data_IF_269334761570
#
_entry.id   IF_269334761570
#
_cell.length_a   1.000
_cell.length_b   1.000
_cell.length_c   1.000
_cell.angle_alpha   90.00
_cell.angle_beta   90.00
_cell.angle_gamma   90.00
#
_symmetry.space_group_name_H-M   'P 1'
#
loop_
_entity.id
_entity.type
_entity.pdbx_description
1 polymer ?
#
# COMPACT_ATOMS: atom_id res chain seq x y z
N UNK A 1 1.16 5.72 13.93
CA UNK A 1 1.27 4.81 12.53
C UNK A 1 1.37 3.56 12.64
N UNK A 2 2.82 2.95 13.95
CA UNK A 2 3.16 2.09 13.72
C UNK A 2 2.44 0.64 14.33
N UNK A 3 1.84 1.07 15.11
CA UNK A 3 0.97 0.04 16.49
C UNK A 3 -0.19 -0.85 15.26
N UNK A 4 -0.95 0.19 14.23
CA UNK A 4 -1.75 -0.30 12.92
C UNK A 4 -1.00 -1.61 11.72
N UNK A 5 0.38 -1.65 12.25
CA UNK A 5 0.94 -2.41 11.01
C UNK A 5 0.66 -3.39 12.08
N UNK A 6 1.11 -3.73 13.48
CA UNK A 6 0.88 -4.45 14.02
C UNK A 6 0.35 -5.34 14.28
N UNK A 7 -1.16 -4.91 14.34
CA UNK A 7 -2.70 -5.24 14.59
C UNK A 7 -3.06 -5.89 13.16
N UNK A 8 -2.36 -5.19 12.26
CA UNK A 8 -2.57 -5.69 10.71
C UNK A 8 -1.58 -7.24 10.73
N UNK A 9 -0.59 -7.57 11.42
CA UNK A 9 0.47 -8.02 11.26
C UNK A 9 -0.55 -9.44 12.46
N UNK A 10 -0.55 -9.19 13.80
CA UNK A 10 -1.15 -10.04 14.51
C UNK A 10 -2.54 -10.87 14.11
N UNK A 11 -3.67 -9.90 13.33
CA UNK A 11 -4.57 -10.54 12.40
C UNK A 11 -4.16 -11.80 11.52
N UNK A 12 -3.21 -11.34 10.75
CA UNK A 12 -2.71 -11.77 9.50
C UNK A 12 -1.99 -13.02 9.90
N UNK A 13 -1.42 -13.18 11.01
CA UNK A 13 -0.85 -14.41 11.88
C UNK A 13 -2.28 -15.39 12.31
N UNK A 14 -2.85 -14.63 12.46
CA UNK A 14 -4.24 -15.23 13.70
C UNK A 14 -4.97 -15.95 12.61
N UNK A 15 -5.20 -15.35 11.33
CA UNK A 15 -6.10 -15.98 10.29
C UNK A 15 -5.59 -16.88 9.63
N UNK A 16 -3.87 -17.24 9.77
CA UNK A 16 -3.26 -18.04 9.29
C UNK A 16 -3.22 -19.50 10.27
N UNK A 17 -3.68 -19.33 11.34
CA UNK A 17 -3.90 -20.85 12.53
C UNK A 17 -4.68 -21.57 12.48
N UNK A 18 -5.59 -21.47 11.78
CA UNK A 18 -6.77 -22.63 10.83
C UNK A 18 -6.31 -23.56 9.81
N UNK A 19 -5.47 -22.74 8.97
CA UNK A 19 -4.90 -23.49 7.86
C UNK A 19 -3.19 -23.97 8.27
N UNK A 20 -2.62 -23.67 9.21
CA UNK A 20 -1.70 -24.10 9.98
C UNK A 20 -1.94 -25.24 10.59
N UNK A 21 -3.14 -25.65 11.38
CA UNK A 21 -3.40 -26.50 11.88
C UNK A 21 -4.00 -27.78 11.26
N UNK A 22 -4.45 -27.34 10.17
CA UNK A 22 -5.39 -28.61 8.93
C UNK A 22 -3.86 -29.14 8.30
N UNK A 23 -2.96 -28.51 8.33
CA UNK A 23 -1.67 -28.71 7.45
C UNK A 23 -1.03 -29.56 8.17
N UNK A 24 -0.74 -29.30 9.80
CA UNK A 24 -0.30 -30.46 10.70
C UNK A 24 -0.75 -31.58 11.37
N UNK A 25 -1.85 -31.32 11.00
CA UNK A 25 -3.28 -32.69 11.56
C UNK A 25 -3.02 -33.95 11.28
N UNK A 26 -2.41 -34.17 10.44
CA UNK A 26 -1.48 -35.60 9.56
C UNK A 26 -0.47 -35.97 10.09
N UNK A 27 0.36 -34.70 10.72
CA UNK A 27 1.96 -35.19 11.17
C UNK A 27 1.53 -36.33 12.36
N UNK A 28 2.69 -37.54 12.04
CA UNK A 28 2.65 -38.72 13.13
C UNK A 28 3.85 -38.05 13.99
N UNK A 29 4.76 -37.21 13.70
CA UNK A 29 5.82 -36.73 14.57
C UNK A 29 5.10 -35.64 15.94
N UNK A 30 5.76 -36.38 17.11
CA UNK A 30 5.15 -35.90 18.73
C UNK A 30 5.30 -34.39 18.57
N UNK A 31 6.22 -34.30 18.18
CA UNK A 31 6.67 -32.20 18.21
C UNK A 31 5.39 -31.46 17.94
N UNK A 32 5.10 -31.80 16.47
CA UNK A 32 3.74 -31.58 15.63
C UNK A 32 2.21 -31.33 16.45
N UNK A 33 2.57 -32.88 17.35
CA UNK A 33 0.96 -32.83 18.02
C UNK A 33 1.03 -31.56 19.39
N UNK A 34 2.05 -31.58 20.00
CA UNK A 34 2.58 -30.30 20.95
C UNK A 34 2.84 -29.38 20.43
N UNK A 35 2.50 -29.02 19.27
CA UNK A 35 2.25 -27.44 18.30
C UNK A 35 1.05 -27.28 18.11
N UNK A 36 0.38 -28.42 17.57
CA UNK A 36 -1.06 -28.80 17.40
C UNK A 36 -1.86 -28.31 19.27
N UNK A 37 -1.56 -28.50 19.87
CA UNK A 37 -1.88 -28.41 21.53
C UNK A 37 -1.61 -26.86 21.59
N UNK A 38 -0.42 -26.33 21.41
CA UNK A 38 -0.13 -25.30 21.72
C UNK A 38 -1.07 -24.33 20.95
N UNK A 39 -1.32 -24.55 19.75
CA UNK A 39 -2.09 -23.19 18.96
C UNK A 39 -3.64 -24.32 19.19
N UNK A 40 -4.09 -24.39 20.16
CA UNK A 40 -4.97 -25.18 20.21
C UNK A 40 -6.16 -23.95 21.74
N UNK A 41 -5.25 -22.59 21.99
CA UNK A 41 -6.17 -21.60 22.63
C UNK A 41 -7.14 -20.74 22.09
N UNK A 42 -8.28 -20.36 22.81
CA UNK A 42 -9.09 -19.89 22.72
C UNK A 42 -8.99 -18.56 22.55
N UNK A 43 -7.76 -17.97 23.33
CA UNK A 43 -7.73 -16.41 23.28
C UNK A 43 -6.99 -16.04 22.12
N UNK A 44 -6.82 -17.24 20.89
CA UNK A 44 -6.80 -16.41 19.64
C UNK A 44 -8.19 -15.91 18.58
N UNK A 45 -8.65 -17.02 18.96
CA UNK A 45 -10.36 -16.90 18.32
C UNK A 45 -10.79 -15.51 19.13
N UNK A 46 -10.57 -15.50 20.34
CA UNK A 46 -10.98 -14.28 21.07
C UNK A 46 -10.50 -12.91 20.78
N UNK A 47 -9.16 -13.12 20.53
CA UNK A 47 -8.20 -11.64 20.26
C UNK A 47 -9.12 -11.48 18.68
N UNK A 48 -9.04 -12.23 17.74
CA UNK A 48 -9.18 -12.16 16.39
C UNK A 48 -10.63 -11.58 16.33
N UNK A 49 -11.15 -12.33 16.66
CA UNK A 49 -12.99 -11.15 17.14
C UNK A 49 -12.99 -10.19 17.61
N UNK A 50 -12.32 -9.60 18.76
CA UNK A 50 -11.96 -7.96 18.99
C UNK A 50 -10.98 -7.38 17.80
N UNK A 51 -10.40 -7.42 17.71
CA UNK A 51 -9.85 -7.07 16.28
C UNK A 51 -10.62 -6.77 14.95
N UNK A 52 -11.19 -7.94 14.73
CA UNK A 52 -12.82 -7.47 13.31
C UNK A 52 -13.77 -6.88 13.96
N UNK A 53 -14.02 -6.27 15.22
CA UNK A 53 -14.66 -5.02 15.64
C UNK A 53 -14.27 -4.14 14.79
N UNK A 54 -13.30 -3.80 14.79
CA UNK A 54 -12.94 -2.57 14.32
C UNK A 54 -11.84 -2.13 12.67
N UNK A 55 -11.36 -3.83 12.59
CA UNK A 55 -10.50 -3.96 11.49
C UNK A 55 -10.97 -4.56 10.56
N UNK A 56 -11.37 -3.86 9.08
CA UNK A 56 -11.82 -4.72 8.20
C UNK A 56 -11.34 -6.09 8.05
N UNK A 57 -12.28 -6.83 7.30
CA UNK A 57 -12.09 -8.44 7.23
C UNK A 57 -10.86 -8.64 6.48
N UNK A 58 -11.11 -7.52 5.50
CA UNK A 58 -10.04 -7.85 4.20
C UNK A 58 -8.74 -6.79 3.97
N UNK A 59 -8.70 -6.36 5.78
CA UNK A 59 -7.18 -5.55 5.52
C UNK A 59 -6.05 -6.80 6.51
N UNK A 60 -5.24 -6.39 5.72
CA UNK A 60 -3.18 -7.32 5.61
C UNK A 60 -2.64 -6.81 5.48
N UNK A 61 -1.45 -7.32 6.53
CA UNK A 61 0.00 -6.50 6.13
C UNK A 61 0.52 -6.90 4.48
N UNK A 62 0.75 -6.19 3.80
CA UNK A 62 0.98 -5.58 2.53
C UNK A 62 3.01 -5.55 2.34
N UNK A 63 3.48 -5.89 1.53
CA UNK A 63 4.98 -5.70 1.19
C UNK A 63 4.65 -4.38 0.10
N UNK A 64 5.60 -3.38 0.22
CA UNK A 64 5.86 -2.20 -0.49
C UNK A 64 5.21 -1.06 -0.45
N UNK A 65 5.56 0.22 -0.26
CA UNK A 65 5.02 1.26 0.38
C UNK A 65 3.83 1.87 -0.13
N UNK A 66 3.10 1.82 -1.18
CA UNK A 66 2.35 2.08 -1.58
C UNK A 66 0.92 0.87 -1.07
N UNK A 67 1.49 -0.41 -0.99
CA UNK A 67 0.62 -1.32 -0.68
C UNK A 67 0.21 -1.00 0.39
N UNK A 68 1.60 -1.46 1.46
CA UNK A 68 1.20 -1.07 2.64
C UNK A 68 0.32 0.13 3.60
N UNK A 69 1.15 1.57 2.69
CA UNK A 69 0.27 2.66 2.90
C UNK A 69 -1.18 2.45 2.69
N UNK A 70 -1.72 1.76 1.57
CA UNK A 70 -3.20 1.75 1.00
C UNK A 70 -3.79 0.61 2.15
N UNK A 71 -3.50 -0.28 2.76
CA UNK A 71 -4.12 -1.31 3.75
C UNK A 71 -3.84 -0.35 4.86
N UNK A 72 -3.03 0.30 5.32
CA UNK A 72 -2.90 1.25 6.43
C UNK A 72 -4.63 2.36 6.29
N UNK A 73 -4.27 3.04 5.34
CA UNK A 73 -5.50 3.89 5.18
C UNK A 73 -7.04 3.58 5.31
N UNK A 74 -7.21 1.98 4.63
CA UNK A 74 -8.58 1.11 4.73
C UNK A 74 -8.61 0.28 5.72
N UNK A 75 -7.76 0.04 6.90
CA UNK A 75 -7.80 -0.62 7.82
C UNK A 75 -8.69 -0.94 8.43
N UNK A 76 -9.41 -0.07 9.13
CA UNK A 76 -10.29 0.19 10.00
C UNK A 76 -11.55 0.33 9.63
N UNK A 77 -12.60 -0.16 9.57
CA UNK A 77 -14.13 -0.29 9.52
C UNK A 77 -14.76 1.05 8.78
N UNK A 78 -15.49 0.73 7.70
CA UNK A 78 -16.30 1.98 7.43
C UNK A 78 -17.55 2.11 8.43
N UNK A 79 -17.73 3.83 8.98
CA UNK A 79 -18.98 3.72 10.24
C UNK A 79 -18.40 3.73 11.63
N UNK A 80 -17.48 3.49 11.73
CA UNK A 80 -16.28 3.13 12.96
C UNK A 80 -16.35 5.03 13.32
N UNK A 81 -15.55 5.44 12.44
CA UNK A 81 -15.64 6.91 12.72
C UNK A 81 -15.98 7.61 11.62
N UNK A 82 -16.75 8.45 11.25
CA UNK A 82 -16.90 9.12 10.12
C UNK A 82 -16.17 10.67 10.10
N UNK A 83 -15.85 11.05 10.58
CA UNK A 83 -14.21 11.90 10.71
C UNK A 83 -13.35 10.63 9.43
N UNK A 84 -12.96 10.14 10.05
CA UNK A 84 -11.61 9.18 9.16
C UNK A 84 -12.39 9.14 7.80
N UNK A 85 -13.66 8.53 7.72
CA UNK A 85 -14.41 8.29 6.47
C UNK A 85 -14.82 9.55 5.84
N UNK A 86 -14.73 10.49 6.16
CA UNK A 86 -14.37 11.60 5.11
C UNK A 86 -13.26 12.06 4.70
N UNK A 87 -12.17 11.79 5.50
CA UNK A 87 -10.61 11.68 5.39
C UNK A 87 -10.33 11.26 4.22
N UNK A 88 -10.57 9.76 4.67
CA UNK A 88 -10.74 8.56 3.11
C UNK A 88 -10.94 8.72 1.86
N UNK A 89 -12.18 9.71 2.36
CA UNK A 89 -12.94 9.96 0.92
C UNK A 89 -12.41 10.90 0.34
N UNK A 90 -11.78 12.08 0.84
CA UNK A 90 -11.09 12.96 0.12
C UNK A 90 -9.56 12.31 -0.33
N UNK A 91 -9.10 11.69 0.75
CA UNK A 91 -7.94 11.13 0.43
C UNK A 91 -8.00 10.30 -1.30
N UNK A 92 -8.73 9.50 -1.09
CA UNK A 92 -9.50 9.30 -2.58
C UNK A 92 -9.75 10.10 -3.69
N UNK A 93 -9.77 11.12 -3.43
CA UNK A 93 -10.48 12.01 -4.30
C UNK A 93 -9.04 12.37 -4.91
N UNK A 94 -7.98 12.92 -4.01
CA UNK A 94 -7.02 13.66 -4.17
C UNK A 94 -6.03 12.45 -4.93
N UNK A 95 -5.98 11.09 -4.46
CA UNK A 95 -5.48 10.28 -5.06
C UNK A 95 -5.70 10.24 -7.13
N UNK A 96 -7.10 10.10 -7.08
CA UNK A 96 -7.74 9.82 -8.38
C UNK A 96 -7.45 11.17 -9.20
N UNK A 97 -7.59 12.46 -8.69
CA UNK A 97 -7.54 13.78 -9.28
C UNK A 97 -5.96 13.71 -9.69
N UNK A 98 -4.59 13.01 -8.95
CA UNK A 98 -3.37 12.59 -8.85
C UNK A 98 -3.16 12.20 -10.18
N UNK A 99 -3.93 10.63 -9.94
CA UNK A 99 -3.60 9.74 -11.45
C UNK A 99 -4.44 9.87 -12.73
N UNK A 100 -5.40 10.95 -12.87
CA UNK A 100 -5.82 12.10 -13.91
C UNK A 100 -4.69 12.90 -14.78
N UNK A 101 -4.22 13.65 -13.40
CA UNK A 101 -3.37 14.69 -14.14
C UNK A 101 -2.22 13.96 -14.49
N UNK A 102 -1.77 12.83 -13.80
CA UNK A 102 -0.59 12.48 -15.13
C UNK A 102 -0.91 11.56 -16.58
N UNK A 103 -2.05 11.05 -16.48
CA UNK A 103 -2.43 10.55 -17.22
C UNK A 103 -2.47 11.61 -18.53
N UNK A 104 -3.56 13.07 -18.22
CA UNK A 104 -3.59 13.70 -18.91
C UNK A 104 -2.37 14.04 -19.55
N UNK A 105 -1.31 14.28 -18.56
CA UNK A 105 -0.23 15.02 -18.94
C UNK A 105 1.07 13.67 -20.14
N UNK A 106 0.75 12.28 -19.72
CA UNK A 106 1.26 11.26 -20.66
C UNK A 106 0.77 11.68 -21.92
N UNK A 107 -0.98 11.99 -22.39
CA UNK A 107 -1.08 11.70 -23.36
C UNK A 107 -0.45 13.37 -24.10
N UNK A 108 -0.68 14.32 -23.14
CA UNK A 108 0.00 15.67 -23.86
C UNK A 108 0.64 15.57 -24.30
N UNK A 109 2.16 14.96 -23.66
CA UNK A 109 3.31 14.92 -23.97
C UNK A 109 4.51 13.60 -25.00
N UNK A 110 2.97 12.64 -24.98
CA UNK A 110 3.05 11.43 -25.76
C UNK A 110 4.18 11.02 -24.65
N UNK A 111 4.24 10.52 -23.49
CA UNK A 111 5.43 10.04 -22.86
C UNK A 111 4.51 8.84 -22.50
N UNK A 112 5.12 7.45 -22.00
CA UNK A 112 4.44 6.25 -21.03
C UNK A 112 4.93 6.84 -19.76
N UNK A 113 3.93 8.05 -18.74
CA UNK A 113 4.10 8.28 -17.53
C UNK A 113 3.13 7.27 -17.05
N UNK A 114 3.87 7.24 -15.87
CA UNK A 114 3.07 6.19 -14.51
C UNK A 114 2.99 7.00 -13.57
N UNK A 115 1.72 6.76 -12.81
CA UNK A 115 2.19 7.18 -10.94
C UNK A 115 2.71 6.01 -10.43
N UNK A 116 3.32 6.54 -9.28
CA UNK A 116 4.25 5.58 -8.02
C UNK A 116 4.12 6.17 -7.13
N UNK A 117 4.53 5.43 -6.17
CA UNK A 117 4.37 6.46 -4.67
C UNK A 117 5.35 5.14 -3.91
N UNK A 118 6.20 6.34 -3.19
CA UNK A 118 7.17 6.04 -1.93
C UNK A 118 7.14 7.24 -1.05
N UNK A 119 7.72 6.72 -0.06
CA UNK A 119 8.01 6.92 1.64
C UNK A 119 8.80 8.47 0.96
N UNK A 120 9.83 8.48 0.46
CA UNK A 120 10.50 9.77 0.30
C UNK A 120 9.82 10.98 -0.72
N UNK A 121 9.20 10.57 -1.56
CA UNK A 121 8.39 11.43 -2.92
C UNK A 121 7.07 11.67 -2.77
N UNK A 122 5.94 10.64 -2.06
CA UNK A 122 4.85 10.74 -2.35
C UNK A 122 4.70 10.29 -3.36
N UNK A 123 3.12 10.37 -4.24
CA UNK A 123 2.37 10.02 -5.43
C UNK A 123 3.29 10.98 -6.14
N UNK A 124 4.15 10.19 -7.59
CA UNK A 124 5.10 11.21 -8.47
C UNK A 124 5.15 10.31 -9.42
N UNK A 125 5.57 11.75 -10.30
CA UNK A 125 5.56 10.84 -11.83
C UNK A 125 6.98 9.69 -12.16
N UNK A 126 6.65 8.56 -12.37
CA UNK A 126 7.45 7.60 -13.32
C UNK A 126 7.70 7.53 -14.40
N UNK A 127 8.47 7.10 -15.23
CA UNK A 127 8.87 7.21 -16.81
C UNK A 127 9.93 5.84 -16.65
N UNK A 128 9.64 4.79 -17.55
CA UNK A 128 10.60 4.07 -17.64
C UNK A 128 11.09 3.69 -19.57
N UNK A 129 12.17 4.21 -19.45
CA UNK A 129 13.47 4.44 -20.42
C UNK A 129 13.54 3.03 -21.26
N UNK A 130 13.44 3.41 -22.12
CA UNK A 130 13.43 1.66 -23.13
C UNK A 130 14.90 1.59 -23.41
N UNK A 131 15.93 0.55 -23.32
CA UNK A 131 17.27 0.57 -23.16
C UNK A 131 17.48 0.68 -24.55
N UNK A 132 18.59 1.74 -24.49
CA UNK A 132 19.26 2.00 -25.80
C UNK A 132 18.38 3.11 -26.67
N UNK A 133 17.25 4.06 -25.93
CA UNK A 133 17.12 4.96 -26.16
C UNK A 133 17.98 6.23 -26.09
N UNK A 134 17.63 7.17 -27.31
CA UNK A 134 18.65 8.53 -27.04
C UNK A 134 17.59 8.85 -25.74
N UNK A 135 16.40 8.59 -25.46
CA UNK A 135 16.04 9.64 -24.43
C UNK A 135 16.39 9.51 -23.17
N UNK A 136 16.95 10.93 -22.91
CA UNK A 136 17.85 11.92 -21.75
C UNK A 136 16.81 12.48 -20.89
N UNK A 137 17.18 12.98 -19.84
CA UNK A 137 16.42 14.22 -18.66
C UNK A 137 16.06 15.51 -19.60
N UNK A 138 17.22 16.21 -20.51
CA UNK A 138 16.73 17.50 -21.23
C UNK A 138 15.69 16.40 -22.12
N UNK A 139 15.38 15.45 -22.76
CA UNK A 139 13.99 15.70 -23.29
C UNK A 139 12.51 15.80 -22.58
N UNK A 140 12.78 15.82 -21.43
CA UNK A 140 11.84 15.95 -20.68
C UNK A 140 10.86 17.41 -20.81
N UNK A 141 9.87 17.60 -20.68
CA UNK A 141 9.73 19.00 -20.79
C UNK A 141 9.56 19.90 -19.58
N UNK A 142 9.82 21.08 -19.68
CA UNK A 142 10.21 21.84 -18.36
C UNK A 142 8.87 21.84 -17.40
N UNK A 143 7.85 21.73 -17.41
CA UNK A 143 6.78 21.32 -16.67
C UNK A 143 7.41 20.43 -15.10
N UNK A 144 8.27 19.17 -15.84
CA UNK A 144 8.75 18.34 -14.78
C UNK A 144 9.55 18.77 -14.12
N UNK A 145 9.83 18.92 -12.66
CA UNK A 145 10.65 19.32 -11.88
C UNK A 145 11.19 18.28 -10.75
N UNK A 146 12.16 18.42 -9.93
CA UNK A 146 12.99 17.63 -9.28
C UNK A 146 12.95 16.43 -10.15
N UNK A 147 13.51 16.22 -11.27
CA UNK A 147 13.54 14.66 -12.11
C UNK A 147 15.02 13.86 -11.27
N UNK A 148 14.83 12.56 -11.56
CA UNK A 148 16.00 11.61 -11.28
C UNK A 148 16.18 10.79 -11.79
N UNK A 149 16.94 10.31 -12.35
CA UNK A 149 17.24 9.20 -13.43
C UNK A 149 18.12 8.27 -12.51
N UNK A 150 17.63 6.93 -12.42
CA UNK A 150 18.31 5.86 -11.82
C UNK A 150 18.01 4.27 -12.82
N UNK A 151 19.23 4.09 -13.62
CA UNK A 151 19.23 3.11 -14.70
C UNK A 151 18.28 3.54 -15.83
N UNK A 152 17.38 3.06 -15.41
CA UNK A 152 16.31 2.95 -17.28
C UNK A 152 14.94 3.50 -16.37
N UNK A 153 14.80 4.46 -15.13
CA UNK A 153 13.92 4.53 -14.35
C UNK A 153 13.86 6.33 -14.26
N UNK A 154 13.14 7.14 -14.71
CA UNK A 154 13.33 8.58 -14.38
C UNK A 154 11.87 8.65 -13.98
N UNK A 155 12.18 9.54 -12.75
CA UNK A 155 11.54 10.07 -11.79
C UNK A 155 10.79 11.72 -11.63
N UNK A 156 9.86 12.13 -11.76
CA UNK A 156 10.00 13.50 -11.51
C UNK A 156 8.69 13.99 -11.37
N UNK A 157 8.06 15.50 -10.71
CA UNK A 157 7.05 15.84 -10.04
C UNK A 157 6.95 16.99 -10.99
N UNK A 158 5.58 17.80 -10.79
CA UNK A 158 5.01 19.14 -11.42
C UNK A 158 4.73 20.18 -9.92
N UNK A 159 4.67 21.51 -10.19
CA UNK A 159 4.14 22.06 -8.94
C UNK A 159 2.85 21.74 -8.61
N UNK A 160 2.18 21.44 -9.67
CA UNK A 160 0.35 20.79 -9.28
C UNK A 160 0.40 19.47 -8.13
N UNK A 161 1.54 18.62 -8.74
CA UNK A 161 1.67 17.39 -7.85
C UNK A 161 2.13 17.85 -6.72
N UNK A 162 2.91 18.59 -6.58
CA UNK A 162 3.89 18.86 -5.50
C UNK A 162 2.30 19.44 -4.13
N UNK A 163 1.52 20.47 -4.69
CA UNK A 163 0.25 20.77 -4.21
C UNK A 163 -0.19 19.82 -3.57
N UNK A 164 -0.52 18.98 -4.40
CA UNK A 164 -1.78 17.50 -4.20
C UNK A 164 -1.30 16.63 -3.04
N UNK A 165 0.04 16.48 -3.50
CA UNK A 165 0.75 15.62 -2.31
C UNK A 165 1.06 16.06 -0.73
N UNK A 166 1.22 17.58 -0.88
CA UNK A 166 0.88 18.51 0.23
C UNK A 166 -0.58 18.08 1.12
N UNK A 167 -1.78 18.00 0.01
CA UNK A 167 -2.96 17.52 0.66
C UNK A 167 -3.22 16.83 1.02
N UNK A 168 -2.55 15.48 0.69
CA UNK A 168 -2.48 13.94 1.10
C UNK A 168 -2.08 13.82 2.19
N UNK A 169 -0.88 14.39 3.30
CA UNK A 169 -0.36 14.43 4.13
C UNK A 169 -0.81 14.81 5.53
#
# INVERSE_FOLDING_TARGET
EILTNYVLLLKTSLDSLPVLRESLQSSETPYFHKVLKDLDDERFASLLTTILEVINDDARTKKGYAASQFQRCFAIKTGVNGLLDMARSSYSDLVSTTHEKIQEMAAEFNLPLKASSTMTKGLHVQLSVVRNSNFSVKDLPPVFIQVSRTKNLITCTTEELVVLNHRMR
#
